data_IF_561921524071
#
_entry.id   IF_561921524071
#
_cell.length_a   1.000
_cell.length_b   1.000
_cell.length_c   1.000
_cell.angle_alpha   90.00
_cell.angle_beta   90.00
_cell.angle_gamma   90.00
#
_symmetry.space_group_name_H-M   'P 1'
#
loop_
_entity.id
_entity.type
_entity.pdbx_description
1 polymer ?
#
# COMPACT_ATOMS: atom_id res chain seq x y z
N UNK A 1 39.55 -23.34 7.24
CA UNK A 1 38.26 -23.25 5.70
C UNK A 1 37.08 -22.93 6.37
N UNK A 2 36.70 -21.74 7.75
CA UNK A 2 35.55 -20.98 8.06
C UNK A 2 35.37 -19.66 7.80
N UNK A 3 36.43 -18.86 7.15
CA UNK A 3 36.44 -17.66 6.90
C UNK A 3 35.95 -16.97 5.48
N UNK A 4 35.70 -17.86 4.65
CA UNK A 4 34.79 -17.91 3.37
C UNK A 4 33.28 -17.74 3.40
N UNK A 5 32.63 -18.56 4.68
CA UNK A 5 31.11 -18.46 4.61
C UNK A 5 30.58 -17.31 4.75
N UNK A 6 31.25 -16.23 5.71
CA UNK A 6 31.10 -14.72 5.94
C UNK A 6 30.54 -13.79 4.89
N UNK A 7 31.72 -13.14 4.45
CA UNK A 7 31.93 -13.01 2.96
C UNK A 7 30.91 -13.30 1.88
N UNK A 8 30.64 -14.48 1.86
CA UNK A 8 29.48 -14.79 1.25
C UNK A 8 27.90 -14.28 1.28
N UNK A 9 27.74 -14.36 2.84
CA UNK A 9 26.34 -13.98 3.19
C UNK A 9 26.11 -12.52 2.75
N UNK A 10 27.02 -11.64 3.36
CA UNK A 10 27.22 -10.00 3.15
C UNK A 10 26.66 -10.08 1.61
N UNK A 11 27.56 -10.21 0.62
CA UNK A 11 27.25 -10.10 -0.46
C UNK A 11 26.52 -10.28 -0.85
N UNK A 12 25.80 -11.36 -0.64
CA UNK A 12 24.54 -11.78 -1.02
C UNK A 12 23.23 -10.97 -0.99
N UNK A 13 23.07 -10.38 0.39
CA UNK A 13 22.48 -9.91 0.71
C UNK A 13 22.79 -8.16 0.75
N UNK A 14 23.95 -7.74 0.10
CA UNK A 14 24.32 -6.66 0.28
C UNK A 14 22.66 -5.35 0.06
N UNK A 15 21.75 -5.36 -1.12
CA UNK A 15 20.97 -4.57 -1.74
C UNK A 15 20.01 -4.58 -0.52
N UNK A 16 19.52 -5.58 -0.30
CA UNK A 16 17.99 -6.17 1.13
C UNK A 16 19.04 -4.97 1.89
N UNK A 17 19.88 -5.39 2.53
CA UNK A 17 20.61 -4.56 3.45
C UNK A 17 20.75 -2.58 3.39
N UNK A 18 20.86 -2.36 2.19
CA UNK A 18 20.81 -0.76 2.48
C UNK A 18 19.21 -0.92 1.90
N UNK A 19 18.27 -1.39 1.33
CA UNK A 19 16.83 -1.17 1.36
C UNK A 19 16.63 -0.86 2.86
N UNK A 20 17.06 -2.00 3.56
CA UNK A 20 16.34 -1.97 4.89
C UNK A 20 17.24 -0.58 5.36
N UNK A 21 18.57 -0.51 5.91
CA UNK A 21 18.80 0.40 6.26
C UNK A 21 17.91 2.06 5.88
N UNK A 22 18.03 1.92 4.79
CA UNK A 22 17.48 3.26 4.33
C UNK A 22 16.07 3.42 4.70
N UNK A 23 15.06 2.30 4.10
CA UNK A 23 14.08 3.03 5.19
C UNK A 23 13.96 3.10 6.92
N UNK A 24 14.51 2.59 7.22
CA UNK A 24 14.55 2.81 9.36
C UNK A 24 15.04 4.15 9.03
N UNK A 25 16.37 4.47 8.25
CA UNK A 25 16.94 5.85 8.23
C UNK A 25 15.93 6.71 8.19
N UNK A 26 15.33 6.80 7.39
CA UNK A 26 13.80 7.71 7.05
C UNK A 26 12.82 7.74 8.03
N UNK A 27 13.00 6.68 8.83
CA UNK A 27 11.89 6.78 10.09
C UNK A 27 12.06 7.16 11.27
N UNK A 28 13.29 7.03 11.73
CA UNK A 28 14.19 7.19 12.92
C UNK A 28 13.83 8.26 13.66
N UNK A 29 13.35 9.27 12.86
CA UNK A 29 13.35 10.68 13.79
C UNK A 29 11.80 10.66 14.72
N UNK A 30 10.89 9.40 14.26
CA UNK A 30 9.71 9.44 14.78
C UNK A 30 9.27 8.05 15.85
N UNK A 31 11.01 7.78 16.28
CA UNK A 31 11.24 6.62 17.37
C UNK A 31 10.92 7.00 18.29
N UNK A 32 10.80 8.29 19.25
CA UNK A 32 10.41 8.88 20.39
C UNK A 32 8.93 9.46 20.56
N UNK A 33 8.15 9.05 19.33
CA UNK A 33 6.93 9.88 19.06
C UNK A 33 6.33 9.03 19.75
N UNK A 34 5.34 9.58 21.10
CA UNK A 34 3.65 9.22 21.44
C UNK A 34 2.56 8.65 20.70
N UNK A 35 1.58 8.19 21.49
CA UNK A 35 0.05 7.76 20.43
C UNK A 35 -0.47 9.15 20.05
N UNK A 36 -0.96 9.14 18.92
CA UNK A 36 -1.48 10.20 18.48
C UNK A 36 -2.55 10.19 17.29
N UNK A 37 -3.65 10.90 17.76
CA UNK A 37 -5.07 11.19 16.60
C UNK A 37 -5.47 9.50 16.88
N UNK A 38 -5.82 8.20 15.51
CA UNK A 38 -6.28 6.70 15.65
C UNK A 38 -5.89 6.33 16.67
N UNK A 39 -4.78 6.61 17.05
CA UNK A 39 -3.96 5.56 18.32
C UNK A 39 -4.70 5.77 19.83
N UNK A 40 -5.17 6.70 19.82
CA UNK A 40 -5.91 7.36 20.97
C UNK A 40 -6.98 6.59 20.76
N UNK A 41 -7.85 6.54 20.74
CA UNK A 41 -9.24 5.86 20.78
C UNK A 41 -8.97 4.14 20.67
N UNK A 42 -8.02 3.95 19.66
CA UNK A 42 -7.87 2.62 19.04
C UNK A 42 -7.11 1.70 19.77
N UNK A 43 -5.54 2.41 20.50
CA UNK A 43 -4.72 1.44 21.45
C UNK A 43 -4.92 2.25 22.58
N UNK A 44 -4.83 2.94 22.88
CA UNK A 44 -4.64 3.62 24.36
C UNK A 44 -5.75 3.95 24.90
N UNK A 45 -6.81 4.19 24.80
CA UNK A 45 -8.04 4.16 25.65
C UNK A 45 -9.05 2.68 25.08
N UNK A 46 -8.64 1.89 24.35
CA UNK A 46 -9.04 0.43 24.08
C UNK A 46 -8.57 -0.32 25.28
N UNK A 47 -9.62 -0.84 25.78
CA UNK A 47 -9.32 -2.03 26.83
C UNK A 47 -9.33 -3.28 25.99
N UNK A 48 -9.82 -3.42 25.08
CA UNK A 48 -9.73 -4.72 24.68
C UNK A 48 -8.56 -5.52 23.88
N UNK A 49 -7.76 -4.32 23.44
CA UNK A 49 -6.29 -4.10 23.07
C UNK A 49 -5.17 -4.63 24.03
N UNK A 50 -5.71 -4.05 25.21
CA UNK A 50 -4.67 -4.33 26.29
C UNK A 50 -4.38 -5.40 27.19
N UNK A 51 -3.98 -6.40 26.13
CA UNK A 51 -3.06 -7.71 26.18
C UNK A 51 -4.29 -8.63 24.80
N UNK A 52 -4.16 -10.04 25.07
CA UNK A 52 -4.66 -10.97 24.69
C UNK A 52 -6.10 -11.53 25.22
N UNK A 53 -6.41 -11.57 26.27
CA UNK A 53 -7.41 -11.77 26.84
C UNK A 53 -9.04 -11.75 26.64
N UNK A 54 -9.06 -10.46 25.71
CA UNK A 54 -10.20 -10.10 25.12
C UNK A 54 -10.06 -10.50 23.38
N UNK A 55 -9.14 -11.24 23.02
CA UNK A 55 -8.83 -11.89 21.89
C UNK A 55 -10.38 -12.42 21.36
N UNK A 56 -11.57 -13.04 21.49
CA UNK A 56 -12.70 -12.91 20.95
C UNK A 56 -13.60 -12.01 20.87
N UNK A 57 -13.47 -10.92 21.47
CA UNK A 57 -13.93 -9.40 21.42
C UNK A 57 -13.05 -8.73 20.24
N UNK A 58 -12.02 -8.69 20.05
CA UNK A 58 -11.64 -8.67 18.33
C UNK A 58 -11.92 -9.18 17.15
N UNK A 59 -12.93 -10.13 17.07
CA UNK A 59 -12.91 -11.49 16.34
C UNK A 59 -14.29 -11.16 15.87
N UNK A 60 -15.23 -10.52 17.30
CA UNK A 60 -16.96 -10.16 17.54
C UNK A 60 -17.31 -8.90 17.14
N UNK A 61 -16.51 -7.77 17.80
CA UNK A 61 -16.73 -6.62 17.72
C UNK A 61 -16.12 -5.32 16.63
N UNK A 62 -16.81 -4.51 16.57
CA UNK A 62 -16.48 -3.38 15.28
C UNK A 62 -15.39 -3.17 15.62
N UNK A 63 -14.11 -2.84 14.66
CA UNK A 63 -13.26 -2.09 14.96
C UNK A 63 -12.89 -0.55 15.78
N UNK A 64 -14.03 0.16 15.63
CA UNK A 64 -13.90 1.39 16.55
C UNK A 64 -14.52 1.23 17.57
N UNK A 65 -14.00 1.05 18.97
CA UNK A 65 -14.98 1.36 20.30
C UNK A 65 -15.42 2.11 20.11
N UNK A 66 -16.65 2.04 21.50
CA UNK A 66 -17.32 3.28 21.78
C UNK A 66 -17.02 4.56 22.52
N UNK A 67 -17.46 5.79 21.96
CA UNK A 67 -18.73 5.95 21.52
C UNK A 67 -18.64 6.00 20.31
N UNK A 68 -17.76 5.49 19.41
CA UNK A 68 -17.36 5.82 17.85
C UNK A 68 -18.26 5.34 17.49
N UNK A 69 -19.45 5.15 16.22
CA UNK A 69 -20.37 4.77 15.69
C UNK A 69 -19.82 3.79 14.19
N UNK A 70 -18.37 4.06 13.72
CA UNK A 70 -17.72 3.32 12.78
C UNK A 70 -17.89 2.14 12.55
N UNK A 71 -18.53 1.58 11.93
CA UNK A 71 -18.47 0.01 11.45
C UNK A 71 -17.52 -0.58 10.98
N UNK A 72 -16.40 -0.62 11.08
CA UNK A 72 -15.79 -1.13 10.51
C UNK A 72 -14.83 -2.58 11.14
N UNK A 73 -14.35 -3.61 10.01
CA UNK A 73 -14.43 -4.46 10.66
C UNK A 73 -12.43 -5.08 10.33
N UNK A 74 -11.84 -5.37 11.10
CA UNK A 74 -10.09 -5.01 11.43
C UNK A 74 -9.67 -6.02 12.02
N UNK A 75 -10.39 -7.45 12.79
CA UNK A 75 -10.09 -8.13 13.59
C UNK A 75 -8.16 -8.06 13.45
N UNK A 76 -7.53 -8.44 12.41
CA UNK A 76 -5.93 -8.67 12.56
C UNK A 76 -5.30 -7.56 12.87
N UNK A 77 -5.46 -6.28 12.23
CA UNK A 77 -4.86 -5.06 13.00
C UNK A 77 -5.20 -4.65 14.46
N UNK A 78 -6.22 -5.28 14.82
CA UNK A 78 -7.05 -5.29 16.40
C UNK A 78 -5.79 -6.24 17.21
N UNK A 79 -5.98 -7.62 16.06
CA UNK A 79 -4.93 -8.60 16.75
C UNK A 79 -3.69 -8.20 17.06
N UNK A 80 -3.15 -7.25 16.11
CA UNK A 80 -1.46 -7.20 16.17
C UNK A 80 -1.27 -6.05 17.16
N UNK A 81 -2.29 -5.10 17.43
CA UNK A 81 -2.27 -4.38 18.67
C UNK A 81 -2.33 -4.90 20.26
N UNK A 82 -2.77 -5.99 20.17
CA UNK A 82 -3.33 -6.52 21.63
C UNK A 82 -1.84 -7.51 21.72
N UNK A 83 -1.20 -7.78 20.58
CA UNK A 83 -0.11 -8.44 20.82
C UNK A 83 1.47 -7.78 21.51
N UNK A 84 1.44 -6.46 20.21
CA UNK A 84 2.34 -5.19 20.72
C UNK A 84 2.12 -4.64 22.09
N UNK A 85 0.93 -4.67 22.46
CA UNK A 85 0.49 -3.91 23.78
C UNK A 85 1.13 -5.55 25.18
N UNK A 86 0.91 -6.81 24.92
CA UNK A 86 1.41 -7.54 25.67
C UNK A 86 2.78 -7.77 25.71
N UNK A 87 3.28 -7.61 24.78
CA UNK A 87 4.94 -7.25 24.90
C UNK A 87 5.51 -6.02 25.47
N UNK A 88 4.94 -4.72 25.12
CA UNK A 88 5.23 -3.84 25.78
C UNK A 88 4.36 -3.17 26.77
N UNK A 89 3.45 -3.87 26.91
CA UNK A 89 2.64 -2.72 28.40
C UNK A 89 2.04 -1.76 27.54
N UNK A 90 1.75 -1.39 26.72
CA UNK A 90 1.12 -0.20 26.27
C UNK A 90 2.35 1.20 26.36
N UNK A 91 3.85 0.50 25.99
CA UNK A 91 4.68 1.43 25.54
C UNK A 91 4.77 1.90 23.89
N UNK A 92 4.17 3.33 23.46
CA UNK A 92 4.33 3.44 22.18
C UNK A 92 5.60 2.81 21.38
N UNK A 93 6.82 3.24 21.99
CA UNK A 93 7.99 2.85 21.04
C UNK A 93 8.07 1.09 20.89
N UNK A 94 6.87 0.37 21.66
CA UNK A 94 6.75 -1.23 21.01
C UNK A 94 6.20 -0.94 19.75
N UNK A 95 5.13 -0.15 19.23
CA UNK A 95 4.28 0.04 18.59
C UNK A 95 5.33 0.83 17.11
N UNK A 96 6.49 1.61 17.80
CA UNK A 96 7.35 1.85 16.67
C UNK A 96 8.13 1.30 16.07
N UNK A 97 8.93 0.29 16.54
CA UNK A 97 9.64 -0.50 16.91
C UNK A 97 9.17 -1.83 15.57
N UNK A 98 7.64 -2.32 15.87
CA UNK A 98 7.18 -3.12 14.94
C UNK A 98 6.76 -2.37 13.73
N UNK A 99 6.14 -1.03 13.72
CA UNK A 99 6.59 -0.27 12.52
C UNK A 99 7.31 -0.09 11.40
N UNK A 100 8.81 -0.40 12.35
CA UNK A 100 9.63 0.67 11.39
C UNK A 100 10.05 -1.51 11.09
N UNK A 101 10.18 -2.28 11.60
CA UNK A 101 10.47 -3.86 11.01
C UNK A 101 9.65 -4.20 9.83
N UNK A 102 8.44 -3.63 9.47
CA UNK A 102 7.34 -4.29 8.68
C UNK A 102 7.68 -3.36 7.46
N UNK A 103 7.83 -2.06 8.06
CA UNK A 103 7.95 -0.55 6.63
C UNK A 103 9.54 -1.70 6.27
N UNK A 104 11.04 -1.74 6.92
CA UNK A 104 12.10 -2.49 6.41
C UNK A 104 11.71 -3.38 5.93
N UNK A 105 11.09 -4.43 6.58
CA UNK A 105 10.27 -6.17 5.43
C UNK A 105 9.44 -5.59 4.15
N UNK A 106 8.80 -4.93 4.11
CA UNK A 106 7.99 -4.67 3.15
C UNK A 106 9.12 -4.05 2.07
N UNK A 107 9.86 -3.04 2.28
CA UNK A 107 10.99 -2.53 1.40
C UNK A 107 11.52 -3.36 0.65
N UNK A 108 12.29 -4.38 1.40
CA UNK A 108 12.91 -5.39 0.46
C UNK A 108 12.38 -6.17 0.29
N UNK A 109 10.66 -6.75 0.31
CA UNK A 109 10.08 -7.64 -0.84
C UNK A 109 9.70 -6.88 -1.51
N UNK A 110 9.12 -5.50 -1.80
CA UNK A 110 9.39 -4.79 -2.80
C UNK A 110 10.73 -4.53 -3.73
N UNK A 111 12.09 -4.35 -3.18
CA UNK A 111 13.45 -5.01 -3.94
C UNK A 111 13.04 -6.48 -4.76
N UNK A 112 12.73 -7.44 -3.75
CA UNK A 112 12.69 -9.08 -4.45
C UNK A 112 11.80 -9.17 -5.27
N UNK A 113 10.69 -8.13 -5.34
CA UNK A 113 9.74 -8.19 -6.63
C UNK A 113 10.20 -7.58 -7.47
N UNK A 114 10.89 -6.08 -7.13
CA UNK A 114 11.29 -5.56 -8.44
C UNK A 114 12.21 -6.37 -9.32
N UNK A 115 13.35 -6.83 -8.74
CA UNK A 115 14.84 -7.61 -8.72
C UNK A 115 14.10 -9.08 -9.95
N UNK A 116 12.39 -9.26 -10.08
CA UNK A 116 12.23 -10.35 -10.57
C UNK A 116 11.68 -9.88 -12.42
N UNK A 117 11.96 -8.65 -12.69
CA UNK A 117 11.36 -7.67 -13.52
C UNK A 117 11.75 -6.38 -14.03
N UNK A 118 12.83 -6.06 -13.30
CA UNK A 118 13.58 -5.09 -13.70
C UNK A 118 14.97 -5.40 -13.80
N UNK A 119 16.28 -5.15 -14.22
CA UNK A 119 17.53 -5.32 -13.84
C UNK A 119 17.39 -4.94 -12.78
N UNK A 120 18.74 -5.74 -12.33
CA UNK A 120 19.41 -5.45 -10.84
C UNK A 120 19.53 -3.64 -10.13
N UNK A 121 20.10 -3.18 -10.92
CA UNK A 121 20.78 -1.67 -10.68
C UNK A 121 18.89 -0.65 -10.16
N UNK A 122 18.65 -0.95 -11.33
CA UNK A 122 17.21 -0.82 -11.28
C UNK A 122 16.03 -1.46 -10.49
N UNK A 123 15.86 -2.19 -10.17
CA UNK A 123 15.28 -2.98 -8.52
C UNK A 123 15.52 -2.11 -7.63
N UNK A 124 17.45 -1.98 -7.50
CA UNK A 124 17.85 -1.45 -6.43
C UNK A 124 17.31 0.08 -6.29
N UNK A 125 16.92 0.84 -7.38
CA UNK A 125 16.84 2.24 -7.32
C UNK A 125 15.10 2.00 -7.06
N UNK A 126 14.64 1.65 -7.61
CA UNK A 126 12.96 1.35 -7.12
C UNK A 126 12.92 1.39 -5.61
N UNK A 127 13.80 0.23 -5.04
CA UNK A 127 13.11 -0.35 -3.74
C UNK A 127 13.86 1.08 -3.02
N UNK A 128 15.15 1.94 -2.94
CA UNK A 128 15.31 2.90 -2.81
C UNK A 128 14.24 4.14 -2.39
N UNK A 129 13.52 4.32 -3.78
CA UNK A 129 12.60 5.02 -3.81
C UNK A 129 11.59 4.77 -3.05
N UNK A 130 11.20 3.72 -2.94
CA UNK A 130 10.14 3.33 -2.51
C UNK A 130 10.58 3.49 -0.73
N UNK A 131 11.23 2.83 -0.03
CA UNK A 131 12.00 3.09 1.05
C UNK A 131 11.93 4.32 2.06
N UNK A 132 12.26 5.23 0.94
CA UNK A 132 11.84 6.96 1.15
C UNK A 132 11.17 7.32 1.37
N UNK A 133 10.64 7.10 0.63
CA UNK A 133 9.09 7.98 0.00
C UNK A 133 8.40 9.13 1.14
N UNK A 134 8.24 10.12 1.24
CA UNK A 134 7.47 11.08 1.70
C UNK A 134 5.76 10.06 2.29
N UNK A 135 5.46 9.59 1.39
CA UNK A 135 4.06 10.01 1.16
C UNK A 135 3.88 8.43 2.28
N UNK A 136 4.55 7.50 2.82
CA UNK A 136 4.70 6.45 3.88
C UNK A 136 4.92 6.94 5.09
N UNK A 137 5.00 8.15 5.18
CA UNK A 137 5.18 8.46 7.03
C UNK A 137 3.92 8.79 7.51
N UNK A 138 2.55 8.42 7.29
CA UNK A 138 1.36 8.57 8.33
C UNK A 138 1.26 6.57 8.65
N UNK A 139 1.71 5.94 7.27
CA UNK A 139 1.20 4.64 7.37
C UNK A 139 2.66 3.83 8.54
N UNK A 140 3.54 4.30 8.79
CA UNK A 140 4.54 4.24 9.59
C UNK A 140 4.21 4.93 10.76
N UNK A 141 4.18 6.31 10.86
CA UNK A 141 4.44 6.68 12.24
C UNK A 141 2.96 6.52 13.14
N UNK A 142 1.79 5.99 12.85
CA UNK A 142 0.37 5.44 13.72
C UNK A 142 0.60 4.30 13.87
N UNK A 143 0.23 3.55 14.96
CA UNK A 143 0.34 2.07 15.72
C UNK A 143 -0.78 1.28 14.49
N UNK A 144 -2.18 2.14 14.45
CA UNK A 144 -2.97 1.29 13.68
C UNK A 144 -3.04 1.64 11.97
N UNK A 145 -2.15 2.15 11.58
CA UNK A 145 -1.93 2.07 10.39
C UNK A 145 -0.26 0.46 10.21
N UNK A 146 -0.43 0.26 10.97
CA UNK A 146 0.49 -0.80 10.63
C UNK A 146 -0.54 -2.22 9.73
N UNK A 147 -1.89 -2.27 9.28
CA UNK A 147 -1.99 -2.43 8.62
C UNK A 147 -1.87 -2.58 6.84
N UNK A 148 -1.83 -0.99 6.64
CA UNK A 148 -0.97 -0.49 5.36
C UNK A 148 0.43 -1.58 4.69
N UNK A 149 1.00 -1.73 5.99
CA UNK A 149 2.48 -2.43 6.19
C UNK A 149 2.10 -3.62 5.83
N UNK A 150 1.59 -4.32 6.92
CA UNK A 150 1.09 -5.74 6.07
C UNK A 150 0.31 -5.65 5.05
N UNK A 151 -0.32 -4.96 4.68
CA UNK A 151 -1.20 -5.26 2.98
C UNK A 151 0.03 -5.34 1.92
N UNK A 152 0.91 -4.00 1.74
CA UNK A 152 2.03 -3.79 1.33
C UNK A 152 3.05 -5.25 1.39
N UNK A 153 3.14 -5.76 2.68
CA UNK A 153 4.52 -6.73 2.46
C UNK A 153 3.50 -7.89 1.74
N UNK A 154 2.22 -8.48 1.81
CA UNK A 154 1.74 -9.59 1.56
C UNK A 154 1.44 -9.31 0.10
N UNK A 155 1.02 -7.91 -0.45
CA UNK A 155 1.05 -7.42 -2.04
C UNK A 155 2.20 -8.38 -2.83
N UNK A 156 3.30 -7.52 -1.77
CA UNK A 156 4.84 -8.01 -2.80
C UNK A 156 5.25 -9.08 -2.69
N UNK A 157 4.51 -9.89 -1.62
CA UNK A 157 5.04 -11.65 -1.22
C UNK A 157 4.19 -12.52 -2.44
N UNK A 158 2.73 -11.95 -1.96
CA UNK A 158 1.93 -12.83 -3.11
C UNK A 158 2.40 -12.88 -4.75
N UNK A 159 2.50 -11.65 -5.15
CA UNK A 159 3.14 -10.84 -6.37
C UNK A 159 4.35 -12.21 -6.65
N UNK A 160 4.94 -11.58 -6.25
CA UNK A 160 6.11 -12.59 -6.19
C UNK A 160 5.92 -14.04 -6.24
N UNK A 161 5.72 -14.77 -5.43
CA UNK A 161 5.29 -15.96 -5.60
C UNK A 161 4.62 -16.65 -7.11
N UNK A 162 3.31 -15.66 -7.31
CA UNK A 162 2.29 -15.93 -8.26
C UNK A 162 3.27 -15.40 -9.00
N UNK A 163 4.03 -14.70 -9.84
CA UNK A 163 4.88 -14.65 -10.49
C UNK A 163 6.00 -16.07 -10.95
N UNK A 164 6.35 -16.53 -10.18
CA UNK A 164 7.77 -17.44 -10.18
C UNK A 164 6.93 -19.11 -10.08
N UNK A 165 5.92 -18.86 -9.62
CA UNK A 165 4.91 -20.02 -9.90
C UNK A 165 4.24 -20.38 -11.35
N UNK A 166 4.17 -18.96 -11.84
CA UNK A 166 3.79 -18.88 -13.21
C UNK A 166 4.83 -19.22 -14.05
N UNK A 167 5.98 -18.61 -13.91
CA UNK A 167 7.27 -18.81 -14.62
C UNK A 167 7.69 -20.65 -14.73
N UNK A 168 7.37 -20.96 -13.69
CA UNK A 168 8.21 -22.39 -13.17
C UNK A 168 6.43 -23.00 -13.59
N UNK A 169 6.61 -24.15 -12.92
CA UNK A 169 5.02 -25.32 -13.42
C UNK A 169 3.99 -24.79 -13.35
N UNK A 170 3.54 -23.98 -12.95
CA UNK A 170 2.30 -23.74 -12.68
C UNK A 170 1.89 -23.40 -11.01
N UNK A 171 0.54 -22.76 -10.77
CA UNK A 171 -0.17 -22.60 -9.57
C UNK A 171 -0.68 -24.53 -9.31
N UNK A 172 -0.28 -24.68 -8.46
CA UNK A 172 -1.01 -26.25 -7.38
C UNK A 172 -1.93 -25.26 -6.56
N UNK A 173 -2.72 -26.43 -6.22
CA UNK A 173 -3.62 -26.45 -5.54
C UNK A 173 -3.05 -25.88 -3.53
N UNK A 174 -1.96 -25.79 -3.34
CA UNK A 174 -1.48 -25.39 -2.09
C UNK A 174 -1.01 -23.87 -2.19
N UNK A 175 -0.66 -23.83 -3.71
CA UNK A 175 -0.14 -22.36 -4.00
C UNK A 175 -1.96 -21.72 -4.18
N UNK A 176 -2.86 -21.66 -4.49
CA UNK A 176 -4.04 -21.18 -4.20
C UNK A 176 -4.09 -21.18 -3.20
N UNK A 177 -4.03 -21.86 -2.11
CA UNK A 177 -4.77 -21.96 -0.94
C UNK A 177 -3.99 -21.22 -0.45
N UNK A 178 -2.18 -20.74 -0.23
CA UNK A 178 -1.85 -19.70 0.47
C UNK A 178 -2.15 -18.37 0.07
N UNK A 179 -1.96 -18.14 -1.06
CA UNK A 179 -2.65 -17.05 -1.91
C UNK A 179 -4.63 -16.69 -1.14
N UNK A 180 -5.19 -17.56 -1.14
CA UNK A 180 -6.52 -17.77 -0.62
C UNK A 180 -6.40 -16.71 1.06
N UNK A 181 -5.40 -17.80 1.71
CA UNK A 181 -5.26 -17.70 3.28
C UNK A 181 -4.75 -16.27 3.31
N UNK A 182 -3.94 -15.90 2.19
CA UNK A 182 -3.13 -14.36 2.63
C UNK A 182 -4.50 -13.34 2.07
N UNK A 183 -4.98 -13.34 0.98
CA UNK A 183 -6.39 -12.74 0.28
C UNK A 183 -7.45 -12.53 1.67
N UNK A 184 -7.42 -13.49 2.69
CA UNK A 184 -8.47 -13.22 3.77
C UNK A 184 -7.97 -12.34 5.11
N UNK A 185 -6.30 -12.82 5.27
CA UNK A 185 -5.89 -12.60 6.10
C UNK A 185 -5.53 -10.68 5.62
N UNK A 186 -5.39 -10.22 4.64
CA UNK A 186 -5.15 -8.41 3.81
C UNK A 186 -6.60 -8.42 4.09
N UNK A 187 -7.95 -8.78 3.58
CA UNK A 187 -9.36 -8.01 3.86
C UNK A 187 -9.46 -8.49 5.41
N UNK A 188 -9.40 -9.40 6.42
CA UNK A 188 -9.09 -8.69 8.12
C UNK A 188 -8.43 -8.02 8.41
N UNK A 189 -7.32 -7.57 7.63
CA UNK A 189 -6.42 -6.26 8.13
C UNK A 189 -7.07 -4.94 7.82
N UNK A 190 -7.84 -4.94 6.86
CA UNK A 190 -8.43 -3.42 5.85
C UNK A 190 -9.14 -3.90 4.84
N UNK A 191 -9.80 -2.94 4.55
CA UNK A 191 -10.77 -3.21 3.48
C UNK A 191 -9.93 -3.03 2.01
N UNK A 192 -8.77 -2.48 1.87
CA UNK A 192 -7.82 -2.29 0.91
C UNK A 192 -7.21 -3.88 0.32
N UNK A 193 -7.31 -4.05 1.45
CA UNK A 193 -7.08 -5.94 1.28
C UNK A 193 -7.46 -6.50 0.27
N UNK A 194 -8.72 -6.69 0.02
CA UNK A 194 -9.78 -7.11 -1.38
C UNK A 194 -8.82 -6.25 -2.82
N UNK A 195 -7.85 -5.76 -2.77
CA UNK A 195 -7.60 -5.38 -4.02
C UNK A 195 -6.29 -6.49 -4.34
N UNK A 196 -6.18 -7.08 -3.45
CA UNK A 196 -4.95 -8.20 -3.87
C UNK A 196 -4.78 -9.61 -4.85
N UNK A 197 -6.23 -10.13 -5.24
CA UNK A 197 -7.29 -10.55 -5.89
C UNK A 197 -6.86 -10.00 -7.00
N UNK A 198 -6.61 -8.52 -7.15
CA UNK A 198 -6.75 -7.43 -8.47
C UNK A 198 -5.40 -7.45 -8.71
N UNK A 199 -4.21 -7.78 -7.64
CA UNK A 199 -3.31 -6.95 -8.10
C UNK A 199 -2.19 -8.78 -9.00
N UNK A 200 -2.99 -9.60 -8.57
CA UNK A 200 -2.24 -10.54 -8.97
C UNK A 200 -3.08 -10.91 -10.28
N UNK A 201 -4.45 -10.31 -10.72
CA UNK A 201 -4.78 -10.06 -11.79
C UNK A 201 -4.22 -9.20 -12.68
N UNK A 202 -3.52 -8.22 -12.34
CA UNK A 202 -2.38 -7.33 -12.93
C UNK A 202 -1.10 -7.96 -13.38
N UNK A 203 -0.78 -8.71 -12.65
CA UNK A 203 0.32 -9.57 -13.20
C UNK A 203 0.61 -10.50 -14.54
N UNK A 204 -1.50 -10.59 -14.44
CA UNK A 204 -1.11 -11.41 -16.22
C UNK A 204 -0.75 -10.28 -17.11
N UNK A 205 -0.44 -9.01 -17.07
CA UNK A 205 0.08 -8.57 -18.33
C UNK A 205 1.32 -8.73 -18.69
N UNK A 206 2.33 -9.69 -17.62
CA UNK A 206 3.53 -9.85 -17.93
C UNK A 206 3.86 -11.16 -18.47
N UNK A 207 5.12 -10.99 -19.42
CA UNK A 207 4.96 -12.17 -20.13
C UNK A 207 5.36 -13.59 -19.46
N UNK A 208 4.63 -14.06 -18.71
CA UNK A 208 4.90 -15.29 -17.15
C UNK A 208 4.77 -16.93 -18.15
N UNK A 209 4.04 -17.08 -19.31
CA UNK A 209 4.19 -18.71 -19.84
C UNK A 209 3.89 -17.89 -21.79
N UNK A 210 4.13 -19.01 -22.33
CA UNK A 210 4.00 -19.04 -23.63
C UNK A 210 2.24 -19.46 -24.14
N UNK A 211 1.28 -19.76 -22.93
CA UNK A 211 0.15 -19.99 -23.17
C UNK A 211 -0.91 -18.87 -23.91
N UNK A 212 -2.02 -18.93 -24.74
CA UNK A 212 -2.83 -18.42 -25.52
C UNK A 212 -3.62 -17.32 -24.12
N UNK A 213 -4.07 -16.22 -24.20
CA UNK A 213 -5.02 -15.64 -23.24
C UNK A 213 -6.13 -16.36 -22.58
N UNK A 214 -6.61 -16.74 -23.60
CA UNK A 214 -7.75 -17.73 -23.33
C UNK A 214 -6.98 -19.22 -22.72
N UNK A 215 -6.09 -19.86 -22.65
CA UNK A 215 -5.61 -21.39 -22.21
C UNK A 215 -5.25 -20.82 -20.60
N UNK A 216 -5.07 -19.22 -20.82
CA UNK A 216 -4.66 -19.05 -19.13
C UNK A 216 -5.58 -18.42 -18.61
N UNK A 217 -7.02 -18.08 -19.19
CA UNK A 217 -8.05 -17.59 -18.67
C UNK A 217 -8.58 -18.64 -18.39
N UNK A 218 -8.57 -20.13 -18.88
CA UNK A 218 -9.57 -21.37 -18.69
C UNK A 218 -8.39 -21.97 -18.07
N UNK A 219 -7.12 -21.64 -17.19
CA UNK A 219 -6.42 -22.62 -16.60
C UNK A 219 -6.44 -21.53 -14.67
N UNK A 220 -6.51 -20.57 -15.06
CA UNK A 220 -6.49 -19.71 -13.56
C UNK A 220 -8.19 -19.61 -13.43
N UNK A 221 -9.32 -19.33 -14.09
CA UNK A 221 -10.72 -18.69 -13.58
C UNK A 221 -10.92 -19.79 -12.04
N UNK A 222 -10.62 -20.54 -12.05
CA UNK A 222 -11.08 -21.51 -10.74
C UNK A 222 -10.40 -20.93 -10.02
N UNK A 223 -8.87 -20.72 -9.66
CA UNK A 223 -8.22 -20.00 -8.74
C UNK A 223 -8.90 -18.66 -8.11
N UNK A 224 -9.29 -18.18 -9.12
CA UNK A 224 -9.78 -16.45 -9.33
C UNK A 224 -11.03 -16.76 -8.38
N UNK A 225 -11.86 -17.21 -8.78
CA UNK A 225 -12.68 -17.32 -8.70
C UNK A 225 -13.41 -17.88 -6.53
N UNK A 226 -11.98 -19.00 -6.66
CA UNK A 226 -12.04 -18.83 -5.11
C UNK A 226 -11.11 -17.70 -4.40
N UNK A 227 -10.52 -16.75 -4.89
CA UNK A 227 -10.01 -15.88 -4.20
C UNK A 227 -11.42 -14.78 -4.05
N UNK A 228 -12.04 -14.87 -5.12
CA UNK A 228 -13.49 -13.69 -5.10
C UNK A 228 -14.06 -14.52 -4.14
N UNK A 229 -14.31 -15.87 -3.86
CA UNK A 229 -15.44 -16.76 -2.76
C UNK A 229 -14.93 -16.38 -1.47
N UNK A 230 -13.72 -16.23 -1.19
CA UNK A 230 -12.56 -15.90 0.02
C UNK A 230 -13.15 -14.62 0.37
N UNK A 231 -13.26 -13.35 -0.84
CA UNK A 231 -13.77 -12.51 -0.76
C UNK A 231 -14.86 -11.87 -0.10
N UNK A 232 -15.82 -12.56 -0.31
CA UNK A 232 -17.15 -13.07 -0.37
C UNK A 232 -17.56 -12.91 1.04
N UNK A 233 -16.99 -14.55 1.88
CA UNK A 233 -17.02 -15.04 3.03
C UNK A 233 -16.75 -13.99 3.93
N UNK A 234 -15.29 -13.42 3.84
CA UNK A 234 -15.06 -12.15 4.51
C UNK A 234 -16.47 -11.14 4.51
N UNK A 235 -16.58 -10.73 3.88
CA UNK A 235 -18.09 -9.79 3.82
C UNK A 235 -19.21 -10.30 4.44
N UNK A 236 -19.74 -11.45 4.54
CA UNK A 236 -20.16 -12.54 4.52
C UNK A 236 -20.44 -12.58 5.87
N UNK A 237 -19.07 -12.99 6.73
CA UNK A 237 -19.07 -12.95 8.46
C UNK A 237 -18.87 -11.45 8.90
N UNK A 238 -18.24 -10.35 8.35
CA UNK A 238 -18.52 -9.17 8.45
C UNK A 238 -20.28 -8.39 8.65
N UNK A 239 -20.78 -9.02 8.08
CA UNK A 239 -22.30 -8.58 7.49
C UNK A 239 -22.93 -9.44 8.98
N UNK A 240 -22.84 -10.49 9.16
CA UNK A 240 -23.23 -11.85 10.26
C UNK A 240 -22.83 -11.12 11.97
N UNK A 241 -21.74 -10.52 11.69
CA UNK A 241 -21.27 -10.23 13.66
C UNK A 241 -21.58 -8.77 13.42
N UNK A 242 -21.72 -7.75 12.82
CA UNK A 242 -21.80 -6.57 13.00
C UNK A 242 -23.67 -6.39 13.02
N UNK A 243 -24.00 -5.18 13.64
CA UNK A 243 -25.32 -5.40 13.74
C UNK A 243 -25.63 -4.33 12.33
N UNK A 244 -26.56 -5.06 12.17
CA UNK A 244 -27.44 -4.00 10.75
C UNK A 244 -27.60 -2.81 10.54
N UNK A 245 -28.26 -2.57 11.41
CA UNK A 245 -28.06 -0.94 11.90
C UNK A 245 -26.83 -0.01 11.07
N UNK A 246 -26.02 -0.47 11.90
CA UNK A 246 -24.64 -0.30 11.51
C UNK A 246 -23.72 -0.42 10.45
N UNK A 247 -24.44 -0.89 8.83
CA UNK A 247 -24.51 -0.67 7.45
C UNK A 247 -24.34 0.65 6.99
N UNK A 248 -24.31 1.60 8.16
CA UNK A 248 -24.03 2.98 7.46
C UNK A 248 -22.63 3.04 7.07
N UNK A 249 -22.39 2.91 5.76
CA UNK A 249 -21.45 2.89 4.94
C UNK A 249 -21.16 4.55 5.11
N UNK A 250 -19.84 4.77 5.94
CA UNK A 250 -19.42 5.87 6.28
C UNK A 250 -18.67 6.62 5.21
N UNK A 251 -19.81 7.54 4.55
CA UNK A 251 -19.37 8.43 3.43
C UNK A 251 -18.61 9.76 4.07
N UNK A 252 -17.70 10.02 3.13
CA UNK A 252 -16.48 11.02 3.16
C UNK A 252 -18.01 12.27 3.34
N UNK A 253 -17.57 13.52 4.22
CA UNK A 253 -19.02 14.64 4.18
C UNK A 253 -19.00 14.97 3.04
N UNK A 254 -18.12 15.63 1.97
CA UNK A 254 -18.25 15.50 0.77
C UNK A 254 -19.09 14.83 -0.41
N UNK A 255 -18.90 13.72 0.01
CA UNK A 255 -19.80 12.81 -0.93
C UNK A 255 -21.09 12.73 0.10
N UNK A 256 -22.04 13.05 1.07
CA UNK A 256 -23.04 12.58 1.41
C UNK A 256 -24.42 13.01 0.30
N UNK A 257 -24.92 12.06 0.58
CA UNK A 257 -26.28 12.63 -0.24
C UNK A 257 -25.83 11.71 -1.73
N UNK A 258 -24.63 11.86 -2.38
CA UNK A 258 -24.17 11.26 -3.53
C UNK A 258 -24.13 10.28 -3.98
N UNK A 259 -24.83 9.24 -4.60
CA UNK A 259 -24.93 8.09 -5.59
C UNK A 259 -23.30 7.55 -5.87
N UNK A 260 -22.81 6.36 -6.34
CA UNK A 260 -21.69 6.00 -6.93
C UNK A 260 -21.44 6.61 -8.05
N UNK A 261 -22.49 7.24 -9.28
CA UNK A 261 -21.66 8.31 -9.72
C UNK A 261 -21.17 9.57 -9.59
N UNK A 262 -21.82 10.18 -8.76
CA UNK A 262 -21.72 11.83 -8.08
C UNK A 262 -20.61 11.21 -7.45
N UNK A 263 -20.16 10.09 -6.65
CA UNK A 263 -18.93 10.13 -5.88
C UNK A 263 -17.72 9.76 -6.83
N UNK A 264 -18.09 8.99 -8.17
CA UNK A 264 -16.87 8.75 -8.77
C UNK A 264 -16.50 10.06 -9.73
N UNK A 265 -17.82 10.99 -10.15
CA UNK A 265 -17.25 12.27 -10.14
C UNK A 265 -16.09 13.45 -9.80
N UNK A 266 -16.32 13.07 -8.38
CA UNK A 266 -16.35 13.87 -7.28
C UNK A 266 -14.94 13.58 -7.05
N UNK A 267 -14.28 12.39 -7.30
CA UNK A 267 -13.04 11.40 -7.20
C UNK A 267 -11.97 11.65 -8.54
N UNK A 268 -12.86 12.26 -9.38
CA UNK A 268 -12.00 13.19 -10.78
C UNK A 268 -11.08 14.00 -10.18
N UNK A 269 -11.38 14.99 -9.33
CA UNK A 269 -10.52 15.84 -8.61
C UNK A 269 -9.62 15.39 -7.83
N UNK A 270 -9.51 14.05 -7.63
CA UNK A 270 -8.59 13.36 -6.45
C UNK A 270 -7.16 12.56 -7.13
N UNK A 271 -7.63 12.32 -8.01
CA UNK A 271 -6.78 11.79 -9.76
C UNK A 271 -5.52 12.70 -9.89
N UNK A 272 -5.53 13.90 -9.81
CA UNK A 272 -4.11 14.72 -9.86
C UNK A 272 -3.55 14.66 -8.53
N UNK A 273 -4.25 14.95 -7.35
CA UNK A 273 -3.64 14.62 -5.86
C UNK A 273 -2.34 13.76 -6.15
N UNK A 274 -3.32 12.80 -5.91
CA UNK A 274 -2.50 11.26 -5.79
C UNK A 274 -1.03 11.58 -6.84
N UNK A 275 -1.60 11.40 -8.50
CA UNK A 275 -0.09 11.97 -9.03
C UNK A 275 0.76 12.82 -8.48
N UNK A 276 0.59 14.10 -8.01
CA UNK A 276 0.97 15.01 -7.75
C UNK A 276 1.59 14.81 -6.52
N UNK A 277 0.82 13.37 -5.66
CA UNK A 277 1.32 12.70 -4.07
C UNK A 277 2.70 11.56 -4.19
N UNK A 278 2.46 10.99 -5.11
CA UNK A 278 3.65 9.86 -5.89
C UNK A 278 4.71 10.68 -6.13
N UNK A 279 4.48 11.60 -6.78
CA UNK A 279 5.73 12.31 -7.89
C UNK A 279 6.57 13.06 -7.00
N UNK A 280 6.10 14.28 -6.22
CA UNK A 280 6.20 14.70 -5.10
C UNK A 280 5.75 15.49 -3.91
N UNK A 281 5.42 14.75 -2.75
CA UNK A 281 4.48 15.02 -1.81
C UNK A 281 4.94 16.26 -0.94
N UNK A 282 5.27 17.33 -1.86
CA UNK A 282 5.43 18.89 -1.25
C UNK A 282 4.82 19.51 0.07
N UNK A 283 3.14 18.94 0.09
CA UNK A 283 2.39 19.19 1.11
C UNK A 283 1.51 17.95 1.42
N UNK A 284 2.14 17.42 2.53
CA UNK A 284 1.87 16.45 3.39
C UNK A 284 0.55 16.96 4.64
N UNK A 285 -0.68 16.36 4.99
CA UNK A 285 -1.60 16.62 5.52
C UNK A 285 -1.89 15.52 6.20
N UNK A 286 -2.54 15.44 7.57
CA UNK A 286 -2.83 14.34 8.11
C UNK A 286 -4.10 14.01 7.47
N UNK A 287 -5.18 14.61 7.35
CA UNK A 287 -6.37 14.70 6.71
C UNK A 287 -6.98 15.49 5.76
N UNK A 288 -7.19 15.14 4.79
CA UNK A 288 -7.74 15.96 3.54
C UNK A 288 -9.35 16.47 4.33
N UNK A 289 -9.37 16.65 4.71
CA UNK A 289 -10.61 17.61 5.69
C UNK A 289 -11.88 18.07 4.31
N UNK A 290 -12.59 18.00 4.67
CA UNK A 290 -14.11 18.74 3.89
C UNK A 290 -13.80 19.88 2.99
N UNK A 291 -13.32 21.00 4.29
CA UNK A 291 -13.11 22.03 2.79
C UNK A 291 -12.16 22.03 1.87
N UNK A 292 -11.04 21.27 2.10
CA UNK A 292 -9.93 21.22 1.31
C UNK A 292 -10.23 20.17 -0.19
N UNK A 293 -11.16 19.70 -0.19
CA UNK A 293 -11.79 18.65 -1.24
C UNK A 293 -13.32 18.88 -1.09
N UNK A 294 -13.65 20.00 -1.46
CA UNK A 294 -15.30 19.90 -1.71
C UNK A 294 -15.56 18.77 -2.77
N UNK A 295 -16.94 18.68 -2.92
CA UNK A 295 -17.69 18.40 -3.89
C UNK A 295 -17.62 19.21 -5.25
N UNK A 296 -17.78 19.11 -6.50
CA UNK A 296 -17.53 19.82 -7.38
C UNK A 296 -18.95 20.09 -8.10
N UNK A 297 -19.24 21.94 -8.14
CA UNK A 297 -20.61 22.29 -8.24
C UNK A 297 -20.66 22.03 -9.96
N UNK A 298 -19.49 22.05 -10.59
CA UNK A 298 -19.39 21.90 -12.41
C UNK A 298 -18.29 21.17 -12.41
N UNK A 299 -18.48 20.98 -13.91
CA UNK A 299 -16.78 19.84 -14.57
C UNK A 299 -16.25 21.19 -14.67
N UNK A 300 -14.78 21.43 -14.11
CA UNK A 300 -13.58 22.07 -14.03
C UNK A 300 -12.41 21.32 -14.37
N UNK A 301 -11.72 22.36 -13.89
CA UNK A 301 -10.14 21.96 -14.72
C UNK A 301 -9.48 20.89 -14.02
N UNK A 302 -9.89 20.49 -12.69
CA UNK A 302 -9.29 19.59 -11.61
C UNK A 302 -10.02 17.57 -11.97
N UNK A 303 -11.20 18.38 -12.36
CA UNK A 303 -12.11 17.14 -13.15
C UNK A 303 -11.41 16.31 -14.61
N UNK A 304 -11.50 17.79 -15.28
CA UNK A 304 -10.51 17.03 -16.68
C UNK A 304 -9.34 16.85 -16.57
N UNK A 305 -8.90 17.27 -15.78
CA UNK A 305 -7.50 16.88 -15.54
C UNK A 305 -7.35 15.37 -14.98
N UNK A 306 -7.85 15.15 -14.07
CA UNK A 306 -8.55 13.40 -13.36
C UNK A 306 -8.71 12.70 -14.56
N UNK A 307 -9.89 12.91 -15.02
CA UNK A 307 -10.14 12.32 -16.44
C UNK A 307 -9.03 12.02 -17.97
N UNK A 308 -8.31 12.84 -17.70
CA UNK A 308 -7.28 13.06 -19.15
C UNK A 308 -6.49 11.79 -18.56
N UNK A 309 -5.96 12.36 -16.90
CA UNK A 309 -5.10 11.05 -16.57
C UNK A 309 -5.33 10.02 -16.56
N UNK A 310 -6.57 9.66 -16.51
CA UNK A 310 -7.21 8.00 -16.18
C UNK A 310 -7.09 7.52 -17.66
N UNK A 311 -7.43 8.59 -18.78
CA UNK A 311 -7.22 7.98 -19.84
C UNK A 311 -5.99 7.78 -20.75
N UNK A 312 -5.04 8.97 -19.97
CA UNK A 312 -3.87 8.72 -20.37
C UNK A 312 -3.37 7.32 -20.21
N UNK A 313 -3.70 6.88 -18.51
CA UNK A 313 -3.24 5.54 -18.02
C UNK A 313 -3.52 4.62 -18.84
N UNK A 314 -5.12 4.32 -19.35
CA UNK A 314 -5.39 3.24 -20.09
C UNK A 314 -4.62 3.39 -20.94
N UNK A 315 -4.14 4.51 -22.24
CA UNK A 315 -3.92 4.45 -23.42
C UNK A 315 -2.58 4.11 -22.88
N UNK A 316 -1.59 4.25 -22.08
CA UNK A 316 -0.19 3.79 -21.75
C UNK A 316 -0.55 2.15 -21.66
N UNK A 317 -1.15 1.70 -20.93
CA UNK A 317 -1.54 0.36 -20.70
C UNK A 317 -1.70 -0.36 -22.40
N UNK A 318 -2.66 0.20 -23.17
CA UNK A 318 -2.84 -0.52 -23.76
C UNK A 318 -1.69 -0.54 -25.39
N UNK A 319 -1.05 0.74 -25.28
CA UNK A 319 0.00 0.96 -25.96
C UNK A 319 1.65 -0.01 -25.69
N UNK A 320 1.37 -0.08 -24.57
CA UNK A 320 2.67 -1.06 -23.33
C UNK A 320 2.72 -1.91 -23.24
N UNK A 321 1.54 -2.21 -22.68
CA UNK A 321 1.68 -4.19 -22.34
C UNK A 321 2.15 -5.12 -22.95
N UNK A 322 2.20 -5.16 -24.77
CA UNK A 322 3.29 -6.33 -25.38
C UNK A 322 4.64 -5.96 -25.32
N UNK A 323 4.85 -4.49 -25.30
CA UNK A 323 6.57 -4.01 -25.61
C UNK A 323 7.05 -3.49 -24.41
N UNK A 324 6.55 -3.28 -23.32
CA UNK A 324 6.67 -2.76 -21.83
C UNK A 324 5.85 -3.45 -20.82
N UNK A 325 5.97 -4.63 -20.70
CA UNK A 325 5.05 -5.44 -19.82
C UNK A 325 4.79 -4.58 -18.20
N UNK A 326 6.58 -4.76 -17.99
CA UNK A 326 6.50 -3.77 -16.34
C UNK A 326 6.14 -2.86 -16.05
N UNK A 327 6.00 -1.64 -16.86
CA UNK A 327 5.02 -0.25 -17.02
C UNK A 327 4.12 -0.77 -17.09
N UNK A 328 2.97 -1.16 -17.80
CA UNK A 328 2.03 -1.69 -17.85
C UNK A 328 1.57 -2.45 -16.74
N UNK A 329 2.02 -3.71 -15.80
CA UNK A 329 1.99 -4.06 -14.78
C UNK A 329 2.11 -2.92 -13.66
N UNK A 330 2.88 -1.88 -13.59
CA UNK A 330 3.17 -1.04 -12.70
C UNK A 330 2.25 0.18 -12.52
N UNK A 331 1.21 0.55 -13.86
CA UNK A 331 0.08 1.19 -13.89
C UNK A 331 -0.95 0.46 -13.53
N UNK A 332 -1.29 -0.87 -14.03
CA UNK A 332 -2.48 -1.60 -13.66
C UNK A 332 -2.47 -2.15 -11.82
N UNK A 333 -1.21 -2.12 -11.37
CA UNK A 333 -0.98 -2.12 -10.27
C UNK A 333 -1.50 -1.35 -9.35
N UNK A 334 -1.38 0.29 -10.06
CA UNK A 334 -2.21 1.67 -9.21
C UNK A 334 -3.25 1.50 -9.27
N UNK A 335 -3.82 1.42 -10.20
CA UNK A 335 -5.21 0.99 -10.17
C UNK A 335 -6.24 0.04 -9.40
N UNK A 336 -5.63 -1.31 -9.95
CA UNK A 336 -6.22 -1.88 -8.63
C UNK A 336 -6.15 -2.17 -7.23
N UNK A 337 -5.12 -1.46 -6.59
CA UNK A 337 -4.43 -0.79 -5.36
C UNK A 337 -5.40 0.32 -4.65
N UNK A 338 -5.62 1.20 -5.81
CA UNK A 338 -6.41 2.60 -5.70
C UNK A 338 -8.13 2.33 -5.71
N UNK A 339 -8.64 1.14 -6.21
CA UNK A 339 -9.87 1.08 -6.85
C UNK A 339 -10.49 0.63 -5.08
N UNK A 340 -10.12 -0.08 -4.33
CA UNK A 340 -11.11 0.20 -2.65
C UNK A 340 -10.99 1.52 -2.26
N UNK A 341 -10.32 2.70 -2.70
CA UNK A 341 -10.10 4.07 -1.93
C UNK A 341 -10.42 5.08 -2.94
N UNK A 342 -11.14 4.50 -4.07
CA UNK A 342 -11.49 5.58 -5.40
C UNK A 342 -13.39 5.69 -5.06
N UNK A 343 -13.62 5.24 -3.90
CA UNK A 343 -15.15 6.06 -3.08
C UNK A 343 -16.26 5.59 -3.89
N UNK A 344 -15.90 4.89 -5.22
CA UNK A 344 -17.46 4.03 -5.54
C UNK A 344 -18.47 3.24 -4.64
N UNK A 345 -17.47 2.21 -3.53
CA UNK A 345 -17.92 2.13 -2.07
C UNK A 345 -17.54 2.87 -0.84
N UNK A 346 -18.65 3.76 -0.56
CA UNK A 346 -17.81 4.64 0.53
C UNK A 346 -16.91 4.64 1.34
N UNK A 347 -15.78 4.81 1.72
CA UNK A 347 -14.57 4.90 2.83
C UNK A 347 -14.45 5.65 3.74
N UNK A 348 -15.25 6.72 4.05
CA UNK A 348 -15.42 7.50 5.06
C UNK A 348 -14.55 8.89 4.81
N UNK A 349 -13.34 8.98 3.71
CA UNK A 349 -12.35 9.47 3.77
C UNK A 349 -12.17 9.64 1.70
N UNK A 350 -12.01 10.88 1.43
CA UNK A 350 -11.30 10.94 0.17
C UNK A 350 -9.95 10.82 0.01
N UNK A 351 -9.05 11.32 0.38
CA UNK A 351 -7.83 10.97 0.11
C UNK A 351 -7.08 11.29 1.60
N UNK A 352 -6.04 10.09 1.98
CA UNK A 352 -5.38 9.90 3.09
C UNK A 352 -4.26 9.69 2.31
N UNK A 353 -2.67 10.32 2.77
CA UNK A 353 -1.50 9.34 2.38
C UNK A 353 -1.03 8.08 2.45
N UNK A 354 -1.42 7.56 4.01
CA UNK A 354 -1.47 6.03 4.48
C UNK A 354 -1.96 5.32 2.91
N UNK A 355 -3.26 5.57 2.49
CA UNK A 355 -3.84 4.52 1.28
C UNK A 355 -2.93 4.37 0.01
N UNK A 356 -1.75 5.56 -0.16
CA UNK A 356 -1.09 5.77 -1.37
C UNK A 356 0.09 4.81 -0.82
N UNK A 357 0.13 3.89 0.17
CA UNK A 357 1.32 2.77 0.53
C UNK A 357 1.20 1.66 -0.40
N UNK A 358 0.01 0.92 -0.33
CA UNK A 358 0.83 -0.39 -1.70
C UNK A 358 0.18 0.30 -2.94
N UNK A 359 -0.54 1.11 -3.50
CA UNK A 359 -0.38 1.71 -4.66
C UNK A 359 0.95 2.21 -4.73
N UNK A 360 1.60 2.95 -4.25
CA UNK A 360 3.00 3.28 -4.65
C UNK A 360 4.33 2.51 -5.25
N UNK A 361 3.74 0.76 -4.94
CA UNK A 361 4.35 -0.12 -5.05
C UNK A 361 4.86 -0.20 -6.73
N UNK A 362 3.46 -0.02 -7.11
CA UNK A 362 3.03 0.06 -8.66
C UNK A 362 3.81 1.29 -9.52
N UNK A 363 3.54 2.30 -8.80
CA UNK A 363 4.04 3.49 -8.97
C UNK A 363 5.57 3.59 -9.66
N UNK A 364 6.43 3.07 -8.09
CA UNK A 364 8.08 2.88 -8.36
C UNK A 364 8.09 2.12 -9.39
N UNK A 365 7.31 0.99 -9.59
CA UNK A 365 7.60 -0.19 -10.50
C UNK A 365 7.58 0.58 -12.11
N UNK A 366 6.43 1.10 -12.26
CA UNK A 366 6.28 1.71 -13.59
C UNK A 366 7.58 3.23 -14.07
N UNK A 367 8.41 3.83 -12.87
CA UNK A 367 9.19 4.64 -12.60
C UNK A 367 10.26 4.30 -13.21
N UNK A 368 10.86 2.52 -12.53
CA UNK A 368 11.96 2.15 -13.12
C UNK A 368 11.94 1.27 -14.80
N UNK A 369 10.16 0.70 -14.87
CA UNK A 369 10.67 0.36 -16.20
C UNK A 369 10.88 1.88 -17.17
N UNK A 370 10.40 2.83 -16.75
CA UNK A 370 10.15 3.64 -17.86
C UNK A 370 11.96 4.40 -17.70
N UNK A 371 12.58 4.26 -16.51
CA UNK A 371 14.13 4.24 -16.72
C UNK A 371 14.88 3.13 -17.18
N UNK A 372 14.70 2.08 -17.08
CA UNK A 372 15.07 0.84 -18.21
C UNK A 372 15.08 1.55 -19.70
N UNK A 373 13.45 1.82 -20.16
CA UNK A 373 13.76 2.09 -21.24
C UNK A 373 14.21 3.11 -21.92
N UNK A 374 14.35 4.23 -21.21
CA UNK A 374 15.31 5.33 -21.34
C UNK A 374 16.59 4.99 -21.98
N UNK A 375 17.08 4.03 -21.20
CA UNK A 375 18.77 3.85 -20.56
C UNK A 375 18.55 2.77 -22.20
N UNK A 376 17.74 1.74 -23.13
CA UNK A 376 17.68 1.28 -23.98
C UNK A 376 17.59 1.98 -25.04
N UNK A 377 17.23 3.27 -25.05
CA UNK A 377 16.90 4.30 -25.88
C UNK A 377 17.85 4.63 -26.33
N UNK A 378 18.70 6.01 -24.82
CA UNK A 378 19.50 6.32 -24.99
C UNK A 378 20.71 6.00 -24.18
N UNK A 379 21.50 5.02 -24.76
CA UNK A 379 22.81 4.02 -24.31
C UNK A 379 23.48 4.68 -23.62
N UNK A 380 23.80 6.47 -23.65
CA UNK A 380 24.38 7.61 -23.47
C UNK A 380 25.20 7.54 -21.70
N UNK A 381 26.51 7.37 -21.67
CA UNK A 381 26.53 7.74 -20.02
C UNK A 381 25.88 8.86 -19.33
N UNK A 382 26.07 10.29 -20.24
CA UNK A 382 25.54 11.08 -20.05
C UNK A 382 24.27 10.92 -18.90
N UNK A 383 23.49 9.95 -20.08
CA UNK A 383 21.62 9.85 -19.48
C UNK A 383 21.58 8.44 -18.07
N UNK A 384 22.98 7.83 -18.20
CA UNK A 384 22.77 7.01 -17.25
C UNK A 384 23.65 7.97 -15.96
N UNK A 385 24.46 8.75 -16.35
CA UNK A 385 25.11 9.88 -14.95
C UNK A 385 23.48 10.25 -14.34
N UNK A 386 22.95 11.06 -15.21
CA UNK A 386 21.80 12.01 -14.60
C UNK A 386 20.77 10.90 -14.32
N UNK A 387 20.57 9.84 -14.95
CA UNK A 387 18.94 9.30 -13.78
C UNK A 387 19.30 8.77 -12.40
N UNK A 388 21.46 8.15 -12.21
CA UNK A 388 21.83 8.47 -10.76
C UNK A 388 21.92 9.14 -10.36
N UNK A 389 22.54 10.26 -10.78
CA UNK A 389 22.31 11.60 -10.01
C UNK A 389 20.89 12.35 -9.40
N UNK A 390 19.81 12.00 -9.81
CA UNK A 390 18.33 12.10 -10.06
C UNK A 390 18.15 11.08 -8.74
N UNK A 391 18.55 10.20 -9.17
CA UNK A 391 18.08 8.99 -7.72
C UNK A 391 18.32 9.27 -6.75
N UNK A 392 20.11 9.50 -6.40
CA UNK A 392 20.70 10.06 -5.12
C UNK A 392 19.86 11.27 -4.99
N UNK A 393 19.69 12.28 -5.46
CA UNK A 393 18.87 13.31 -4.86
C UNK A 393 17.94 13.68 -4.83
N UNK A 394 16.64 12.43 -5.21
CA UNK A 394 15.79 12.33 -4.64
C UNK A 394 15.78 11.26 -3.42
N UNK A 395 16.97 10.02 -2.95
CA UNK A 395 17.40 9.48 -1.96
C UNK A 395 17.51 10.51 -1.09
N UNK A 396 18.32 11.37 -1.34
CA UNK A 396 18.60 12.36 -0.15
C UNK A 396 17.50 13.25 0.58
N UNK A 397 16.67 13.76 -0.87
CA UNK A 397 15.72 14.62 -0.41
C UNK A 397 14.08 13.77 0.66
N UNK A 398 14.25 12.60 -0.19
CA UNK A 398 13.16 12.01 0.82
C UNK A 398 13.40 11.09 2.29
N UNK A 399 14.37 11.00 2.82
CA UNK A 399 15.08 10.53 4.15
C UNK A 399 14.98 12.46 4.70
N UNK A 400 15.10 12.94 4.27
CA UNK A 400 15.22 14.80 4.77
C UNK A 400 13.86 15.08 4.90
N UNK A 401 12.80 15.00 3.90
CA UNK A 401 11.79 15.02 4.42
C UNK A 401 10.80 14.18 5.28
N UNK A 402 11.00 12.76 4.94
CA UNK A 402 10.42 11.74 5.40
C UNK A 402 10.57 11.99 7.14
N UNK A 403 11.66 11.98 7.59
CA UNK A 403 12.31 12.41 8.80
C UNK A 403 11.89 13.94 9.59
N UNK A 404 11.69 14.45 8.67
CA UNK A 404 10.99 15.77 8.95
C UNK A 404 9.52 15.95 9.08
N UNK A 405 8.90 15.41 8.32
CA UNK A 405 7.40 14.85 8.59
C UNK A 405 7.29 13.68 9.81
N UNK A 406 7.84 13.00 10.57
CA UNK A 406 8.03 12.25 11.48
C UNK A 406 7.67 13.42 12.59
N UNK A 407 7.75 14.46 12.90
CA UNK A 407 8.32 15.25 14.23
C UNK A 407 6.58 15.95 14.07
N UNK A 408 5.39 15.77 13.00
CA UNK A 408 4.55 16.65 12.90
C UNK A 408 3.63 15.35 13.83
N UNK A 409 4.02 13.84 14.03
CA UNK A 409 3.14 12.92 14.71
C UNK A 409 3.96 12.36 16.37
N UNK A 410 4.49 13.86 16.47
CA UNK A 410 4.92 13.59 18.05
C UNK A 410 4.27 13.63 19.44
N UNK A 411 2.73 14.56 18.52
CA UNK A 411 2.10 14.86 19.91
C UNK A 411 0.55 15.21 19.29
N UNK A 412 -0.39 14.75 20.22
CA UNK A 412 -1.67 15.36 19.65
C UNK A 412 -2.29 16.63 19.73
N UNK A 413 -1.28 17.33 20.24
CA UNK A 413 -1.83 18.91 20.24
C UNK A 413 -1.05 19.68 18.56
N UNK A 414 0.06 19.00 18.14
CA UNK A 414 0.39 19.52 16.71
C UNK A 414 -0.41 18.73 15.58
N UNK A 415 -0.81 17.61 15.63
CA UNK A 415 -1.92 16.96 14.65
C UNK A 415 -2.94 17.90 14.41
N UNK A 416 -3.47 18.22 15.84
CA UNK A 416 -5.06 19.79 15.45
C UNK A 416 -5.33 20.63 15.09
N UNK A 417 -3.42 21.01 15.34
CA UNK A 417 -3.60 22.66 14.96
C UNK A 417 -3.53 23.13 13.43
N UNK A 418 -4.84 24.06 12.98
CA UNK A 418 -4.69 23.96 11.45
C UNK A 418 -3.24 25.20 10.85
N UNK A 419 -2.88 24.61 10.23
CA UNK A 419 -1.63 25.66 9.57
C UNK A 419 -1.96 26.19 8.51
#
# INVERSE_FOLDING_TARGET
MTERRGAGFFSRHRDELVVAVLALSASLAGLSNDFVYDDLPLIRDNARVHGLSHWRDLFTQPYWPPPFVEQLYRPVTLLMAAFEWAIGGGAPLTYRLVSYALYAAGAVLVYRLASRLLARPVALAVAVLFAVHPVHVEAVALGVNQGELLLGMLAALCVAHYIDRRRGDGLRALDWAMLAAACAVAALTKENGFALAGLLLAAEVLPLDARSARERARALWPGFLGLVAVGACVLALRNYLLPHDAITVVTAPALEGHGPFGRMYAMLQVVPMWLRLFAWPARLQVDFAPGEIPYPTRFGLWEFAGLALLAAAAVAVLRTWRRRPVFAFGVLWCAAALLPVSNIIPTGIMLAERTLYVPSIGFVMAVGAAAEWTLERWPARRVRNGLVALGLALTVLGIVRSGGRQSVWNSAHIVVAPR
#
